data_IF_591621323718
#
_entry.id   IF_591621323718
#
_cell.length_a   1.000
_cell.length_b   1.000
_cell.length_c   1.000
_cell.angle_alpha   90.00
_cell.angle_beta   90.00
_cell.angle_gamma   90.00
#
_symmetry.space_group_name_H-M   'P 1'
#
loop_
_entity.id
_entity.type
_entity.pdbx_description
1 polymer ?
#
# COMPACT_ATOMS: atom_id res chain seq x y z
N UNK A 1 25.67 27.86 -5.62
CA UNK A 1 26.55 27.23 -4.64
C UNK A 1 25.73 28.01 -3.52
N UNK A 2 24.76 26.87 -2.92
CA UNK A 2 23.53 27.60 -2.25
C UNK A 2 23.29 26.31 -0.85
N UNK A 3 23.88 26.17 0.31
CA UNK A 3 23.40 24.61 0.67
C UNK A 3 22.02 24.16 1.69
N UNK A 4 21.85 22.99 1.38
CA UNK A 4 20.61 22.95 1.85
C UNK A 4 20.76 22.66 3.63
N UNK A 5 19.19 22.99 3.95
CA UNK A 5 19.00 23.16 5.64
C UNK A 5 18.31 21.28 5.32
N UNK A 6 19.28 21.30 7.02
CA UNK A 6 18.37 19.79 7.40
C UNK A 6 17.41 20.37 8.71
N UNK A 7 16.24 19.44 8.59
CA UNK A 7 15.57 20.30 9.71
C UNK A 7 15.42 18.59 10.66
N UNK A 8 15.75 18.94 11.36
CA UNK A 8 15.70 18.09 12.76
C UNK A 8 14.51 18.20 13.61
N UNK A 9 13.22 17.46 13.83
CA UNK A 9 12.33 17.47 14.97
C UNK A 9 12.83 17.09 16.04
N UNK A 10 13.21 18.28 17.45
CA UNK A 10 12.99 18.03 18.61
C UNK A 10 12.05 17.43 19.06
N UNK A 11 11.72 16.27 19.93
CA UNK A 11 10.21 16.33 20.28
C UNK A 11 10.43 16.44 21.96
N UNK A 12 9.65 17.60 22.21
CA UNK A 12 9.85 18.10 23.43
C UNK A 12 8.80 17.57 24.52
N UNK A 13 9.59 16.66 25.54
CA UNK A 13 9.32 16.34 26.78
C UNK A 13 8.45 17.10 27.63
N UNK A 14 7.05 17.16 27.73
CA UNK A 14 6.31 17.51 29.23
C UNK A 14 7.36 17.10 30.22
N UNK A 15 7.11 18.15 31.82
CA UNK A 15 7.82 17.44 32.39
C UNK A 15 6.39 16.94 33.27
N UNK A 16 6.61 15.58 34.07
CA UNK A 16 6.03 15.13 34.54
C UNK A 16 5.82 15.80 36.15
N UNK A 17 4.86 15.53 36.98
CA UNK A 17 4.75 16.26 38.72
C UNK A 17 5.74 15.82 39.51
N UNK A 18 6.41 16.26 40.15
CA UNK A 18 7.20 15.63 42.03
C UNK A 18 6.99 15.22 42.56
N UNK A 19 7.48 13.76 43.00
CA UNK A 19 7.18 12.73 43.83
C UNK A 19 8.49 13.76 44.94
N UNK A 20 7.43 13.71 46.05
CA UNK A 20 8.34 14.50 47.92
C UNK A 20 9.06 13.47 47.98
N UNK A 21 10.62 13.58 48.38
CA UNK A 21 11.53 13.18 49.32
C UNK A 21 11.01 13.06 50.48
N UNK A 22 12.04 12.21 51.82
CA UNK A 22 12.85 12.60 52.26
C UNK A 22 14.10 11.10 52.32
N UNK A 23 14.82 12.24 52.68
CA UNK A 23 16.57 11.96 53.51
C UNK A 23 17.45 10.82 53.31
N UNK A 24 18.53 11.19 52.88
CA UNK A 24 19.73 10.61 52.67
C UNK A 24 20.40 9.88 54.19
N UNK A 25 21.07 8.84 53.63
CA UNK A 25 22.03 8.26 54.57
C UNK A 25 22.99 7.41 53.71
N UNK A 26 24.16 8.37 53.68
CA UNK A 26 25.34 7.70 53.46
C UNK A 26 26.18 6.63 52.78
N UNK A 27 26.89 6.48 52.05
CA UNK A 27 27.70 5.88 51.07
C UNK A 27 28.55 5.14 51.97
N UNK A 28 28.32 3.62 51.33
CA UNK A 28 29.85 2.51 51.78
C UNK A 28 29.51 1.48 50.25
N UNK A 29 30.47 1.72 49.81
CA UNK A 29 30.88 0.51 48.63
C UNK A 29 31.24 -0.65 49.26
N UNK A 30 30.64 -1.53 49.25
CA UNK A 30 30.84 -3.04 49.26
C UNK A 30 30.78 -3.78 48.10
N UNK A 31 31.93 -4.59 48.22
CA UNK A 31 32.28 -5.54 47.07
C UNK A 31 31.13 -7.13 47.23
N UNK A 32 30.29 -7.11 46.96
CA UNK A 32 29.83 -8.32 47.20
C UNK A 32 30.58 -9.65 46.06
N UNK A 33 32.11 -10.25 46.53
CA UNK A 33 32.06 -11.76 46.16
C UNK A 33 31.02 -12.41 46.72
N UNK A 34 30.47 -13.10 45.87
CA UNK A 34 29.69 -14.50 46.21
C UNK A 34 30.73 -15.39 46.93
N UNK A 35 30.05 -15.68 48.37
CA UNK A 35 30.94 -16.57 48.98
C UNK A 35 30.12 -18.55 48.64
N UNK A 36 29.75 -18.71 47.76
CA UNK A 36 29.60 -20.03 47.72
C UNK A 36 29.61 -20.55 46.27
N UNK A 37 30.20 -21.68 45.81
CA UNK A 37 30.12 -22.36 44.86
C UNK A 37 28.75 -22.56 44.59
N UNK A 38 28.81 -22.36 42.73
CA UNK A 38 27.34 -22.40 42.02
C UNK A 38 27.15 -23.52 41.81
N UNK A 39 25.86 -24.15 41.62
CA UNK A 39 25.41 -25.90 41.48
C UNK A 39 25.79 -26.42 39.91
N UNK A 40 26.56 -27.30 39.90
CA UNK A 40 26.42 -27.90 38.58
C UNK A 40 25.52 -28.40 38.35
N UNK A 41 24.48 -27.20 37.21
CA UNK A 41 23.71 -28.52 36.51
C UNK A 41 24.08 -29.01 35.44
N UNK A 42 24.02 -30.53 35.73
CA UNK A 42 23.99 -31.61 34.86
C UNK A 42 23.02 -31.14 33.76
N UNK A 43 23.70 -30.76 32.64
CA UNK A 43 22.96 -30.64 31.13
C UNK A 43 22.61 -32.34 30.46
N UNK A 44 21.84 -32.62 31.29
CA UNK A 44 21.61 -33.76 30.18
C UNK A 44 21.08 -33.31 28.99
N UNK A 45 22.12 -34.03 27.68
CA UNK A 45 21.51 -34.17 26.55
C UNK A 45 20.40 -34.87 26.09
N UNK A 46 19.16 -34.11 25.39
CA UNK A 46 18.34 -35.10 25.05
C UNK A 46 18.82 -35.71 23.50
N UNK A 47 19.15 -36.98 23.47
CA UNK A 47 19.23 -38.29 22.80
C UNK A 47 18.03 -38.08 21.51
N UNK A 48 18.89 -37.44 20.36
CA UNK A 48 18.22 -37.59 18.92
C UNK A 48 16.61 -38.29 18.91
N UNK A 49 15.44 -36.66 17.74
CA UNK A 49 14.40 -37.09 17.14
C UNK A 49 13.93 -35.96 16.78
N UNK A 50 14.11 -35.94 15.62
CA UNK A 50 13.85 -34.31 14.74
C UNK A 50 15.04 -33.50 14.53
N UNK A 51 15.88 -33.63 13.27
CA UNK A 51 16.47 -32.36 13.17
C UNK A 51 14.95 -31.23 13.04
N UNK A 52 15.68 -30.22 13.38
CA UNK A 52 14.66 -28.86 13.19
C UNK A 52 14.79 -28.86 12.12
N UNK A 53 13.70 -29.18 11.09
CA UNK A 53 13.53 -28.92 9.70
C UNK A 53 14.33 -27.07 9.52
N UNK A 54 15.34 -26.69 9.48
CA UNK A 54 15.99 -25.74 8.91
C UNK A 54 14.85 -24.89 7.78
N UNK A 55 13.58 -24.05 8.52
CA UNK A 55 13.30 -23.30 8.17
C UNK A 55 14.35 -22.31 7.02
N UNK A 56 14.57 -22.67 6.07
CA UNK A 56 15.17 -22.00 4.31
C UNK A 56 14.84 -20.79 4.69
N UNK A 57 15.54 -19.68 4.93
CA UNK A 57 15.23 -18.36 5.44
C UNK A 57 14.91 -18.06 3.93
N UNK A 58 13.90 -17.49 3.44
CA UNK A 58 13.70 -17.87 2.34
C UNK A 58 14.28 -15.97 1.39
N UNK A 59 15.52 -15.43 1.44
CA UNK A 59 17.07 -15.02 0.93
C UNK A 59 15.89 -13.29 0.59
N UNK A 60 14.66 -12.93 0.41
CA UNK A 60 13.87 -11.76 0.40
C UNK A 60 14.37 -10.63 0.72
N UNK A 61 14.98 -10.32 1.61
CA UNK A 61 16.09 -9.41 2.29
C UNK A 61 16.73 -9.32 1.34
N UNK A 62 17.84 -10.17 1.25
CA UNK A 62 18.90 -10.17 0.00
C UNK A 62 18.98 -10.53 -1.19
N UNK A 63 17.48 -11.10 -1.85
CA UNK A 63 17.12 -11.04 -3.15
C UNK A 63 17.01 -9.31 -3.48
N UNK A 64 16.25 -8.49 -2.39
CA UNK A 64 15.77 -7.12 -2.41
C UNK A 64 16.95 -6.28 -2.46
N UNK A 65 18.06 -6.13 -1.32
CA UNK A 65 19.47 -5.70 -1.63
C UNK A 65 20.34 -5.81 -3.08
N UNK A 66 19.82 -7.18 -3.57
CA UNK A 66 20.64 -7.26 -5.14
C UNK A 66 19.41 -7.13 -6.01
N UNK A 67 18.08 -6.16 -5.52
CA UNK A 67 17.67 -5.70 -6.61
C UNK A 67 17.21 -7.11 -7.43
N UNK A 68 16.73 -8.04 -6.77
CA UNK A 68 16.30 -8.73 -7.59
C UNK A 68 14.60 -9.18 -7.36
N UNK A 69 14.08 -9.49 -8.43
CA UNK A 69 12.81 -9.93 -7.86
C UNK A 69 12.43 -10.83 -6.54
N UNK A 70 10.90 -10.08 -6.35
CA UNK A 70 10.77 -11.25 -5.41
C UNK A 70 10.50 -12.81 -6.21
N UNK A 71 10.84 -13.87 -5.10
CA UNK A 71 9.95 -15.27 -5.48
C UNK A 71 8.48 -15.14 -5.84
N UNK A 72 7.57 -15.21 -6.58
CA UNK A 72 6.29 -15.84 -6.62
C UNK A 72 5.98 -16.93 -6.23
N UNK A 73 4.69 -17.01 -5.56
CA UNK A 73 4.33 -18.16 -4.47
C UNK A 73 3.79 -19.06 -5.73
N UNK A 74 3.70 -20.14 -5.13
CA UNK A 74 2.98 -21.06 -6.11
C UNK A 74 1.26 -21.38 -5.40
N UNK A 75 0.78 -21.76 -6.02
CA UNK A 75 -0.65 -22.13 -5.91
C UNK A 75 -0.92 -22.77 -4.36
N UNK A 76 -0.41 -23.86 -4.49
CA UNK A 76 0.14 -24.87 -3.24
C UNK A 76 0.23 -24.30 -2.18
N UNK A 77 1.31 -23.30 -1.78
CA UNK A 77 1.57 -22.78 -1.04
C UNK A 77 0.43 -21.83 -0.49
N UNK A 78 -0.56 -21.43 -1.15
CA UNK A 78 -1.68 -20.17 -0.65
C UNK A 78 -2.72 -20.65 -0.74
N UNK A 79 -2.31 -22.53 -0.50
CA UNK A 79 -4.35 -23.13 -1.08
C UNK A 79 -4.84 -22.75 1.06
N UNK A 80 -4.02 -22.91 1.95
CA UNK A 80 -4.29 -22.68 3.10
C UNK A 80 -4.87 -21.35 3.70
N UNK A 81 -4.41 -20.52 2.85
CA UNK A 81 -4.45 -19.04 2.80
C UNK A 81 -5.95 -18.82 2.25
N UNK A 82 -6.12 -19.88 1.07
CA UNK A 82 -7.14 -19.44 0.15
C UNK A 82 -8.80 -19.60 0.88
N UNK A 83 -8.30 -21.07 1.23
CA UNK A 83 -9.41 -21.57 2.26
C UNK A 83 -9.95 -21.27 3.38
N UNK A 84 -8.54 -20.10 4.27
CA UNK A 84 -9.19 -19.98 5.66
C UNK A 84 -9.87 -18.42 5.67
N UNK A 85 -9.33 -18.03 4.09
CA UNK A 85 -10.37 -16.72 4.06
C UNK A 85 -11.07 -16.52 2.99
N UNK A 86 -11.93 -18.02 3.01
CA UNK A 86 -12.76 -18.06 2.17
C UNK A 86 -13.16 -18.01 0.67
N UNK A 87 -11.92 -18.08 0.06
CA UNK A 87 -11.39 -17.29 -1.67
C UNK A 87 -12.64 -15.63 -1.47
N UNK A 88 -12.40 -15.15 -0.56
CA UNK A 88 -13.01 -14.20 -0.41
C UNK A 88 -12.36 -12.98 -1.60
N UNK A 89 -12.54 -11.91 -2.39
CA UNK A 89 -11.94 -10.93 -3.43
C UNK A 89 -10.71 -10.28 -2.83
N UNK A 90 -10.33 -10.16 -1.44
CA UNK A 90 -9.15 -9.79 -0.90
C UNK A 90 -8.42 -10.62 -1.30
N UNK A 91 -8.40 -12.08 -0.70
CA UNK A 91 -7.20 -13.49 -0.86
C UNK A 91 -7.63 -13.93 -2.35
N UNK A 92 -8.26 -13.84 -3.23
CA UNK A 92 -8.22 -13.90 -4.63
C UNK A 92 -7.23 -12.61 -5.21
N UNK A 93 -7.21 -11.58 -4.73
CA UNK A 93 -6.07 -11.06 -5.45
C UNK A 93 -5.07 -10.29 -4.56
N UNK A 94 -4.49 -10.97 -3.71
CA UNK A 94 -3.63 -11.39 -2.84
C UNK A 94 -3.13 -12.26 -3.19
N UNK A 95 -3.75 -13.58 -3.72
CA UNK A 95 -3.12 -14.58 -4.52
C UNK A 95 -2.86 -14.55 -5.78
N UNK A 96 -3.76 -13.94 -6.53
CA UNK A 96 -2.98 -13.14 -8.01
C UNK A 96 -2.04 -12.39 -8.11
N UNK A 97 -1.74 -11.23 -6.99
CA UNK A 97 -0.16 -10.65 -7.10
C UNK A 97 0.78 -11.58 -6.66
N UNK A 98 0.65 -12.61 -5.87
CA UNK A 98 1.78 -13.33 -5.28
C UNK A 98 2.17 -13.95 -6.22
N UNK A 99 1.14 -14.92 -7.38
CA UNK A 99 1.74 -15.77 -7.62
C UNK A 99 1.57 -15.39 -9.50
N UNK A 100 1.02 -14.17 -9.95
CA UNK A 100 1.02 -13.38 -11.08
C UNK A 100 -0.23 -14.44 -12.27
N UNK A 101 -0.87 -15.65 -11.44
CA UNK A 101 -2.27 -16.39 -11.88
C UNK A 101 -3.41 -15.69 -11.81
N UNK A 102 -3.53 -15.55 -13.44
CA UNK A 102 -4.82 -14.60 -13.94
C UNK A 102 -5.70 -15.40 -13.44
N UNK A 103 -5.94 -16.82 -13.49
CA UNK A 103 -6.95 -17.31 -13.32
C UNK A 103 -7.75 -17.35 -11.86
N UNK A 104 -7.17 -16.90 -10.97
CA UNK A 104 -6.98 -16.15 -9.67
C UNK A 104 -8.07 -14.72 -9.77
N UNK A 105 -7.70 -14.24 -10.76
CA UNK A 105 -8.79 -12.59 -10.82
C UNK A 105 -9.94 -12.90 -11.59
N UNK A 106 -9.92 -13.91 -12.58
CA UNK A 106 -10.88 -13.97 -13.07
C UNK A 106 -11.94 -14.60 -12.38
N UNK A 107 -11.85 -15.46 -11.49
CA UNK A 107 -11.79 -15.61 -10.42
C UNK A 107 -13.05 -14.96 -9.05
N UNK A 108 -12.30 -14.24 -9.23
CA UNK A 108 -12.37 -12.87 -8.52
C UNK A 108 -13.28 -11.94 -9.58
N UNK A 109 -13.21 -11.86 -10.24
CA UNK A 109 -14.38 -11.07 -11.51
C UNK A 109 -15.87 -11.69 -11.24
N UNK A 110 -15.67 -12.84 -11.50
CA UNK A 110 -17.41 -13.89 -11.33
C UNK A 110 -17.34 -13.71 -10.33
N UNK A 111 -16.93 -13.71 -9.22
CA UNK A 111 -17.47 -14.27 -8.02
C UNK A 111 -18.11 -12.49 -7.02
N UNK A 112 -17.12 -11.63 -7.21
CA UNK A 112 -17.18 -10.63 -6.77
C UNK A 112 -17.22 -9.14 -7.67
N UNK A 113 -18.24 -9.17 -8.38
CA UNK A 113 -18.22 -8.39 -9.61
C UNK A 113 -18.27 -6.54 -9.33
N UNK A 114 -18.92 -6.33 -8.14
CA UNK A 114 -19.48 -5.27 -7.39
C UNK A 114 -18.33 -5.01 -6.05
N UNK A 115 -17.49 -5.48 -6.10
CA UNK A 115 -16.17 -5.53 -5.14
C UNK A 115 -15.26 -4.31 -5.98
N UNK A 116 -15.03 -2.84 -5.15
CA UNK A 116 -14.72 -1.72 -6.12
C UNK A 116 -12.65 -2.44 -5.84
N UNK A 117 -12.64 -3.24 -5.01
CA UNK A 117 -10.72 -3.45 -5.37
C UNK A 117 -10.86 -4.55 -6.59
N UNK A 118 -11.81 -4.96 -6.71
CA UNK A 118 -11.68 -6.18 -7.97
C UNK A 118 -11.59 -5.45 -9.41
N UNK A 119 -12.43 -4.18 -9.27
CA UNK A 119 -12.89 -3.44 -10.07
C UNK A 119 -11.22 -2.49 -10.71
N UNK A 120 -10.56 -1.85 -9.52
CA UNK A 120 -9.43 -1.41 -9.46
C UNK A 120 -8.44 -2.35 -9.92
N UNK A 121 -8.10 -3.52 -9.31
CA UNK A 121 -7.20 -4.23 -10.35
C UNK A 121 -7.51 -4.74 -11.78
N UNK A 122 -8.95 -4.67 -11.67
CA UNK A 122 -8.81 -5.61 -13.78
C UNK A 122 -8.90 -4.31 -14.62
N UNK A 123 -9.00 -2.90 -14.22
CA UNK A 123 -8.26 -1.23 -14.96
C UNK A 123 -6.59 -1.92 -15.26
N UNK A 124 -5.98 -2.08 -14.58
CA UNK A 124 -5.00 -2.12 -14.93
C UNK A 124 -4.18 -3.64 -15.44
N UNK A 125 -5.07 -4.61 -15.77
CA UNK A 125 -4.58 -5.76 -16.46
C UNK A 125 -5.02 -5.88 -17.80
N UNK A 126 -3.92 -6.69 -18.81
CA UNK A 126 -3.89 -6.71 -19.94
C UNK A 126 -5.47 -7.00 -20.27
N UNK A 127 -6.56 -6.35 -20.54
CA UNK A 127 -7.82 -6.04 -21.35
C UNK A 127 -8.01 -5.18 -22.66
N UNK A 128 -9.06 -5.15 -23.13
CA UNK A 128 -8.87 -4.03 -24.23
C UNK A 128 -9.67 -2.69 -23.20
N UNK A 129 -9.40 -1.49 -24.19
CA UNK A 129 -10.01 -0.35 -24.35
C UNK A 129 -11.70 -0.18 -24.08
N UNK A 130 -12.42 -1.40 -24.24
CA UNK A 130 -13.55 -1.56 -23.73
C UNK A 130 -13.94 -2.01 -22.60
N UNK A 131 -12.99 -3.01 -22.35
CA UNK A 131 -13.22 -3.89 -21.06
C UNK A 131 -12.45 -2.98 -19.81
N UNK A 132 -11.67 -2.16 -20.34
CA UNK A 132 -10.85 -1.20 -19.24
C UNK A 132 -11.98 0.13 -18.72
N UNK A 133 -12.77 0.57 -19.93
CA UNK A 133 -14.27 1.37 -19.83
C UNK A 133 -15.32 0.36 -18.65
N UNK A 134 -15.79 -0.24 -19.15
CA UNK A 134 -16.52 -1.34 -18.32
C UNK A 134 -15.90 -1.39 -16.71
N UNK A 135 -14.84 -1.74 -16.16
CA UNK A 135 -13.97 -1.73 -15.20
C UNK A 135 -14.11 0.07 -14.24
N UNK A 136 -13.84 0.65 -15.10
CA UNK A 136 -13.38 2.28 -14.85
C UNK A 136 -15.16 2.57 -14.39
N UNK A 137 -16.60 2.42 -15.11
CA UNK A 137 -17.68 2.54 -14.72
C UNK A 137 -18.14 2.06 -13.61
N UNK A 138 -17.72 0.43 -13.49
CA UNK A 138 -17.88 -0.11 -12.23
C UNK A 138 -16.82 -0.35 -11.10
N UNK A 139 -15.96 0.59 -11.00
CA UNK A 139 -15.36 1.64 -9.55
C UNK A 139 -16.28 2.45 -9.63
N UNK A 140 -16.54 3.42 -10.25
CA UNK A 140 -17.36 4.37 -9.97
C UNK A 140 -18.83 4.03 -9.12
N UNK A 141 -19.51 2.87 -9.76
CA UNK A 141 -20.77 2.08 -9.39
C UNK A 141 -20.54 1.76 -7.99
N UNK A 142 -19.43 0.76 -7.65
CA UNK A 142 -19.14 0.33 -6.63
C UNK A 142 -18.19 1.42 -5.32
N UNK A 143 -18.24 2.49 -5.95
CA UNK A 143 -17.51 3.02 -4.91
C UNK A 143 -17.62 4.51 -5.01
N UNK A 144 -19.00 4.88 -4.93
CA UNK A 144 -19.78 6.41 -5.38
C UNK A 144 -18.80 7.55 -4.85
N UNK A 145 -18.86 7.22 -3.51
CA UNK A 145 -18.09 8.25 -2.58
C UNK A 145 -16.55 8.45 -2.89
N UNK A 146 -16.01 7.76 -3.71
CA UNK A 146 -14.47 7.35 -3.93
C UNK A 146 -14.18 7.90 -5.26
N UNK A 147 -13.64 9.30 -4.79
CA UNK A 147 -12.89 10.00 -6.26
C UNK A 147 -11.82 9.29 -7.32
N UNK A 148 -10.99 8.64 -7.02
CA UNK A 148 -10.34 7.53 -7.57
C UNK A 148 -11.14 7.31 -9.18
N UNK A 149 -12.30 6.46 -8.89
CA UNK A 149 -12.73 5.93 -10.08
C UNK A 149 -13.24 7.48 -11.23
N UNK A 150 -13.23 8.48 -10.41
CA UNK A 150 -13.72 9.23 -11.74
C UNK A 150 -12.54 10.36 -12.19
N UNK A 151 -11.52 10.51 -11.48
CA UNK A 151 -10.11 10.45 -11.89
C UNK A 151 -8.98 9.69 -12.88
N UNK A 152 -9.55 8.08 -12.76
CA UNK A 152 -8.77 7.33 -13.93
C UNK A 152 -9.77 7.55 -15.14
N UNK A 153 -11.56 7.80 -14.56
CA UNK A 153 -12.24 7.87 -16.11
C UNK A 153 -11.88 9.11 -16.57
N UNK A 154 -11.42 10.22 -15.90
CA UNK A 154 -11.14 11.41 -16.65
C UNK A 154 -9.79 11.21 -17.52
N UNK A 155 -8.54 10.87 -16.92
CA UNK A 155 -7.35 10.56 -17.42
C UNK A 155 -8.42 9.67 -19.07
N UNK A 156 -8.70 8.51 -19.50
CA UNK A 156 -8.76 8.01 -19.96
C UNK A 156 -9.89 9.22 -21.18
N UNK A 157 -10.56 9.77 -20.96
CA UNK A 157 -11.15 10.58 -21.84
C UNK A 157 -10.21 11.44 -22.10
N UNK A 158 -9.47 11.78 -21.49
CA UNK A 158 -7.99 12.79 -21.72
C UNK A 158 -7.17 12.17 -22.93
N UNK A 159 -6.68 10.84 -22.97
CA UNK A 159 -6.34 10.24 -23.98
C UNK A 159 -7.05 9.57 -24.65
N UNK A 160 -8.24 9.40 -25.28
CA UNK A 160 -9.30 9.38 -25.91
C UNK A 160 -10.11 10.46 -26.76
N UNK A 161 -9.37 12.13 -26.38
CA UNK A 161 -9.46 13.34 -27.16
C UNK A 161 -11.10 13.78 -26.52
N UNK A 162 -11.35 12.95 -25.81
CA UNK A 162 -12.80 13.53 -25.07
C UNK A 162 -12.76 14.51 -24.15
N UNK A 163 -12.35 15.38 -24.14
CA UNK A 163 -12.41 16.54 -23.09
C UNK A 163 -13.43 16.93 -22.38
N UNK A 164 -14.66 17.09 -23.30
CA UNK A 164 -15.63 17.53 -22.42
C UNK A 164 -16.07 16.08 -21.52
N UNK A 165 -16.16 15.45 -21.79
CA UNK A 165 -16.08 14.21 -20.61
C UNK A 165 -15.11 13.87 -19.72
N UNK A 166 -14.17 14.02 -19.84
CA UNK A 166 -13.36 14.43 -19.25
C UNK A 166 -13.40 15.57 -17.97
N UNK A 167 -13.52 16.54 -18.45
CA UNK A 167 -14.32 17.70 -17.58
C UNK A 167 -15.10 17.37 -16.63
N UNK A 168 -16.00 16.74 -16.70
CA UNK A 168 -17.23 16.01 -16.77
C UNK A 168 -16.81 15.14 -15.02
N UNK A 169 -16.07 14.58 -15.60
CA UNK A 169 -15.39 13.59 -14.56
C UNK A 169 -14.66 14.12 -13.31
N UNK A 170 -13.84 14.95 -13.89
CA UNK A 170 -13.29 16.07 -13.02
C UNK A 170 -13.78 16.75 -12.07
N UNK A 171 -14.98 17.13 -12.85
CA UNK A 171 -16.48 17.84 -11.71
C UNK A 171 -16.71 16.71 -10.86
N UNK A 172 -17.22 15.92 -10.81
CA UNK A 172 -17.41 14.78 -10.68
C UNK A 172 -16.75 14.29 -9.06
N UNK A 173 -15.78 14.22 -9.37
CA UNK A 173 -14.10 13.87 -8.34
C UNK A 173 -14.23 15.01 -7.84
N UNK A 174 -14.37 16.21 -7.89
CA UNK A 174 -14.40 17.54 -6.96
C UNK A 174 -15.19 17.48 -5.42
N UNK A 175 -16.59 16.46 -6.35
CA UNK A 175 -17.64 16.55 -5.27
C UNK A 175 -17.15 15.24 -4.11
N UNK A 176 -16.45 14.39 -4.71
CA UNK A 176 -16.45 13.61 -3.66
C UNK A 176 -15.26 13.69 -2.67
N UNK A 177 -15.74 13.51 -1.38
CA UNK A 177 -14.77 13.38 -0.10
C UNK A 177 -13.98 12.46 0.24
N UNK A 178 -14.22 10.89 -0.30
CA UNK A 178 -13.20 10.17 0.06
C UNK A 178 -12.12 9.93 -1.05
N UNK A 179 -11.36 9.71 -0.85
CA UNK A 179 -10.16 8.62 -1.57
C UNK A 179 -9.96 7.35 -0.94
N UNK A 180 -9.47 6.70 -1.72
CA UNK A 180 -8.76 5.36 -1.16
C UNK A 180 -8.76 4.26 -2.83
N UNK A 181 -6.97 4.17 -2.70
CA UNK A 181 -6.44 3.69 -3.75
C UNK A 181 -6.35 1.89 -3.37
N UNK A 182 -6.97 1.47 -2.44
CA UNK A 182 -6.70 0.11 -2.17
C UNK A 182 -5.40 -0.46 -1.73
N UNK A 183 -4.41 0.37 -1.87
CA UNK A 183 -2.88 -0.04 -1.66
C UNK A 183 -2.38 -0.83 -0.07
N UNK A 184 -3.26 0.13 0.75
CA UNK A 184 -3.00 -1.00 2.61
C UNK A 184 -3.79 -2.04 2.58
N UNK A 185 -5.08 -2.32 2.60
CA UNK A 185 -5.91 -3.58 1.79
C UNK A 185 -4.75 -4.20 1.42
N UNK A 186 -4.19 -4.17 0.37
CA UNK A 186 -3.07 -4.67 -0.52
C UNK A 186 -2.42 -5.10 0.24
N UNK A 187 -1.89 -4.19 0.87
CA UNK A 187 -0.43 -5.05 1.55
C UNK A 187 -0.65 -5.58 2.69
N UNK A 188 -1.60 -5.84 3.24
CA UNK A 188 -2.35 -6.27 4.28
C UNK A 188 -2.36 -7.83 3.93
N UNK A 189 -3.24 -7.90 3.53
CA UNK A 189 -3.62 -9.06 2.25
C UNK A 189 -2.44 -9.89 2.01
N UNK A 190 -1.51 -9.35 0.98
CA UNK A 190 0.16 -9.75 0.63
C UNK A 190 0.82 -10.11 1.93
N UNK A 191 0.85 -9.29 2.75
CA UNK A 191 1.41 -10.05 4.07
C UNK A 191 1.04 -11.13 4.99
N UNK A 192 -0.09 -11.68 4.73
CA UNK A 192 -1.32 -12.37 5.15
C UNK A 192 -0.62 -13.77 4.31
N UNK A 193 -0.99 -13.07 2.72
CA UNK A 193 -0.78 -14.53 2.20
C UNK A 193 0.68 -15.15 2.45
N UNK A 194 1.63 -14.53 2.24
CA UNK A 194 3.28 -14.87 2.20
C UNK A 194 3.75 -15.51 3.47
N UNK A 195 2.77 -14.80 4.82
CA UNK A 195 3.41 -15.43 6.39
C UNK A 195 2.46 -16.93 6.30
N UNK A 196 1.06 -16.79 5.33
CA UNK A 196 0.53 -18.50 5.18
C UNK A 196 1.44 -19.41 4.52
N UNK A 197 2.04 -19.21 3.75
CA UNK A 197 3.20 -19.72 2.68
C UNK A 197 4.46 -20.02 3.66
N UNK A 198 4.61 -19.68 5.04
CA UNK A 198 5.40 -19.65 5.83
C UNK A 198 7.00 -18.89 5.39
N UNK A 199 6.59 -17.84 5.61
CA UNK A 199 7.53 -16.72 5.39
C UNK A 199 7.95 -15.87 6.52
N UNK A 200 8.60 -15.40 6.68
CA UNK A 200 9.07 -14.47 8.56
C UNK A 200 8.07 -13.42 8.25
N UNK A 201 7.62 -12.90 9.55
CA UNK A 201 7.12 -11.55 9.75
C UNK A 201 7.63 -10.40 8.50
N UNK A 202 9.07 -10.59 8.79
CA UNK A 202 10.05 -9.30 8.32
C UNK A 202 10.23 -9.67 6.95
N UNK A 203 10.58 -10.98 6.23
CA UNK A 203 9.99 -11.23 4.79
C UNK A 203 8.87 -11.08 4.20
N UNK A 204 7.74 -11.38 5.05
CA UNK A 204 6.26 -11.30 4.49
C UNK A 204 5.83 -9.89 4.63
N UNK A 205 6.07 -8.73 5.50
CA UNK A 205 5.83 -7.37 5.51
C UNK A 205 6.63 -6.81 4.14
N UNK A 206 8.34 -7.40 4.43
CA UNK A 206 9.20 -6.98 2.50
C UNK A 206 8.54 -6.98 1.56
N UNK A 207 8.51 -8.28 1.62
CA UNK A 207 7.24 -9.10 0.06
C UNK A 207 6.13 -8.06 -0.27
N UNK A 208 5.12 -7.80 0.75
CA UNK A 208 3.76 -6.53 0.18
C UNK A 208 4.24 -5.80 0.27
N UNK A 209 5.40 -5.02 0.70
CA UNK A 209 5.40 -3.82 0.32
C UNK A 209 6.20 -3.10 -0.68
N UNK A 210 7.04 -4.32 -1.22
CA UNK A 210 7.65 -4.09 -2.58
C UNK A 210 7.14 -4.76 -3.42
N UNK A 211 6.47 -5.67 -3.41
CA UNK A 211 5.79 -6.57 -4.57
C UNK A 211 4.39 -5.95 -5.18
N UNK A 212 4.01 -4.35 -4.56
CA UNK A 212 3.08 -3.77 -4.76
C UNK A 212 3.49 -2.42 -5.85
N UNK A 213 2.55 -3.03 -7.46
CA UNK A 213 2.53 -2.16 -8.35
C UNK A 213 1.64 -1.36 -8.02
N UNK A 214 1.81 0.23 -8.08
CA UNK A 214 1.34 1.46 -7.83
C UNK A 214 0.72 2.17 -9.44
N UNK A 215 0.35 1.32 -10.31
CA UNK A 215 -0.45 2.02 -11.42
C UNK A 215 -1.02 3.17 -12.16
N UNK A 216 -1.77 3.66 -10.95
CA UNK A 216 -2.59 4.79 -10.42
C UNK A 216 -1.57 5.85 -10.36
N UNK A 217 -0.32 5.83 -9.93
CA UNK A 217 0.31 6.68 -9.90
C UNK A 217 0.56 7.69 -10.94
N UNK A 218 1.37 6.69 -12.07
CA UNK A 218 1.05 7.48 -13.17
C UNK A 218 0.13 8.12 -14.07
N UNK A 219 -0.92 7.25 -13.97
CA UNK A 219 -1.88 8.40 -14.78
C UNK A 219 -2.17 8.94 -14.09
N UNK A 220 -2.46 9.13 -12.47
CA UNK A 220 -2.69 10.47 -12.07
C UNK A 220 -1.53 11.46 -12.20
N UNK A 221 -0.32 11.40 -12.60
CA UNK A 221 0.58 12.20 -12.68
C UNK A 221 0.57 13.03 -14.34
N UNK A 222 -0.27 12.19 -15.23
CA UNK A 222 -0.71 11.89 -16.42
C UNK A 222 -1.38 13.11 -16.11
N UNK A 223 -2.84 12.95 -15.74
CA UNK A 223 -3.61 13.58 -15.43
C UNK A 223 -3.64 15.17 -14.76
N UNK A 224 -2.44 15.05 -13.64
CA UNK A 224 -1.94 16.67 -13.29
C UNK A 224 -1.18 17.54 -15.00
N UNK A 225 -0.65 16.73 -15.80
CA UNK A 225 -0.59 17.70 -17.33
C UNK A 225 -1.69 18.04 -17.80
N UNK A 226 -2.43 16.50 -18.20
CA UNK A 226 -3.60 17.49 -19.21
C UNK A 226 -4.65 18.24 -18.34
N UNK A 227 -4.38 18.70 -17.09
CA UNK A 227 -5.16 20.13 -16.59
C UNK A 227 -4.63 21.02 -16.57
N UNK A 228 -2.97 21.08 -16.59
CA UNK A 228 -1.89 22.01 -17.13
C UNK A 228 -2.52 22.75 -18.79
N UNK A 229 -2.10 21.71 -19.63
CA UNK A 229 -2.53 21.36 -20.85
C UNK A 229 -4.29 22.22 -20.88
N UNK A 230 -5.06 21.71 -20.39
CA UNK A 230 -6.22 22.17 -20.65
C UNK A 230 -6.44 23.31 -20.06
N UNK A 231 -5.87 23.84 -18.84
CA UNK A 231 -5.99 25.42 -18.92
C UNK A 231 -5.70 26.13 -18.93
N UNK A 232 -3.88 25.75 -20.00
CA UNK A 232 -3.37 26.83 -21.42
C UNK A 232 -4.45 26.80 -22.55
N UNK A 233 -5.59 25.78 -22.80
CA UNK A 233 -6.27 25.75 -24.02
C UNK A 233 -7.46 26.54 -23.53
N UNK A 234 -8.26 26.44 -22.47
CA UNK A 234 -8.85 27.82 -21.94
C UNK A 234 -8.51 29.51 -22.01
N UNK A 235 -7.59 29.31 -21.83
CA UNK A 235 -6.34 31.02 -21.77
C UNK A 235 -6.37 31.19 -23.00
N UNK A 236 -5.71 30.56 -24.27
CA UNK A 236 -5.81 30.81 -25.92
C UNK A 236 -7.27 31.22 -26.44
N UNK A 237 -8.23 30.43 -25.84
CA UNK A 237 -9.77 30.84 -25.85
C UNK A 237 -10.14 32.57 -24.89
N UNK A 238 -9.44 32.64 -24.57
CA UNK A 238 -9.53 33.81 -23.95
C UNK A 238 -10.73 33.81 -22.33
N UNK A 239 -11.03 32.50 -21.89
CA UNK A 239 -11.64 32.07 -21.18
C UNK A 239 -10.76 32.10 -19.42
N UNK A 240 -10.62 32.87 -18.77
CA UNK A 240 -9.17 32.82 -17.66
C UNK A 240 -9.97 32.25 -16.69
N UNK A 241 -11.55 32.06 -16.29
CA UNK A 241 -12.42 31.63 -15.28
C UNK A 241 -12.03 30.31 -15.03
N UNK A 242 -12.05 29.40 -16.72
CA UNK A 242 -11.84 27.77 -16.86
C UNK A 242 -10.27 27.49 -16.74
N UNK A 243 -9.70 28.22 -17.38
CA UNK A 243 -8.35 28.17 -16.98
C UNK A 243 -8.22 28.25 -15.52
N UNK A 244 -8.54 29.17 -14.99
CA UNK A 244 -8.54 29.20 -12.86
C UNK A 244 -8.65 27.84 -12.45
N UNK A 245 -9.93 27.44 -13.38
CA UNK A 245 -10.59 26.16 -12.99
C UNK A 245 -9.89 24.92 -12.63
N UNK A 246 -9.54 24.73 -14.10
CA UNK A 246 -8.40 23.40 -14.47
C UNK A 246 -7.29 23.77 -13.46
N UNK A 247 -6.67 24.69 -13.64
CA UNK A 247 -5.82 24.74 -12.61
C UNK A 247 -5.76 24.66 -11.02
N UNK A 248 -6.98 24.86 -10.51
CA UNK A 248 -7.84 24.30 -9.41
C UNK A 248 -8.36 22.78 -8.84
N UNK A 249 -8.82 21.95 -10.12
CA UNK A 249 -8.91 20.91 -10.20
C UNK A 249 -7.46 20.06 -10.02
N UNK A 250 -6.45 20.72 -10.94
CA UNK A 250 -5.00 20.22 -10.69
C UNK A 250 -4.21 20.23 -9.04
N UNK A 251 -4.62 20.88 -8.24
CA UNK A 251 -4.32 21.54 -7.22
C UNK A 251 -5.11 20.41 -6.19
N UNK A 252 -6.38 20.15 -6.34
CA UNK A 252 -6.81 19.54 -5.66
C UNK A 252 -6.16 17.63 -5.42
N UNK A 253 -6.23 17.86 -6.48
CA UNK A 253 -5.25 16.28 -6.88
C UNK A 253 -4.47 15.94 -6.21
N UNK A 254 -3.12 17.44 -6.78
CA UNK A 254 -1.98 17.38 -5.76
C UNK A 254 -2.14 17.24 -4.03
N UNK A 255 -3.15 17.78 -3.16
CA UNK A 255 -3.27 17.66 -2.19
C UNK A 255 -4.06 16.06 -1.54
N UNK A 256 -4.84 15.34 -2.69
CA UNK A 256 -5.41 14.56 -1.83
C UNK A 256 -4.14 13.17 -2.40
N UNK A 257 -3.19 13.52 -3.11
CA UNK A 257 -2.03 12.53 -3.30
C UNK A 257 -0.90 12.75 -1.91
N UNK A 258 -0.96 14.02 -1.67
CA UNK A 258 -0.23 14.55 -0.51
C UNK A 258 -0.73 13.92 0.92
N UNK A 259 -2.33 13.85 1.40
CA UNK A 259 -3.08 13.54 2.45
C UNK A 259 -3.15 12.19 2.79
N UNK A 260 -1.75 11.58 3.59
CA UNK A 260 -1.84 9.99 4.32
C UNK A 260 -3.32 9.74 4.76
N UNK A 261 -4.43 10.43 5.49
CA UNK A 261 -5.26 10.55 5.91
C UNK A 261 -6.28 9.97 5.20
N UNK A 262 -6.29 10.91 3.80
CA UNK A 262 -6.92 10.21 2.84
C UNK A 262 -7.07 8.75 2.05
N UNK A 263 -6.49 7.61 2.87
CA UNK A 263 -6.09 6.31 2.56
C UNK A 263 -6.66 5.18 3.05
N UNK A 264 -7.09 6.27 4.67
CA UNK A 264 -8.17 5.01 5.20
C UNK A 264 -9.46 4.90 5.14
#
# INVERSE_FOLDING_TARGET
MAAAGLIIFKYSRQPAPAPVEPVALLSSKTNLTPRLPAPRMLVTAPVTGSQPEELQPTNIVALLRAGKELPKLNLSQLQTYLDANHRSAASLLAAFRATGDASLLQEAREKFPNDPRVAFVAIYQNGSPEERRQWIDNLKQSAPDNALGDYVSAFDHFKSGQTDQAVQDLVAASGKSKWQDYSMDSMQNAEEAYRAAGYSEAEAKAAAVMGQPLPQLAELKGLGRNLGELANSYRQAGDEASAQAALQMGLNLGQRLEDPSAQG
#
